data_IF_735523047771
#
_entry.id   IF_735523047771
#
_cell.length_a   1.000
_cell.length_b   1.000
_cell.length_c   1.000
_cell.angle_alpha   90.00
_cell.angle_beta   90.00
_cell.angle_gamma   90.00
#
_symmetry.space_group_name_H-M   'P 1'
#
loop_
_entity.id
_entity.type
_entity.pdbx_description
1 polymer ?
#
# COMPACT_ATOMS: atom_id res chain seq x y z
N UNK A 1 27.48 83.28 -13.15
CA UNK A 1 28.54 82.86 -12.40
C UNK A 1 27.85 80.58 -13.28
N UNK A 2 27.94 80.72 -14.78
CA UNK A 2 27.72 79.91 -15.12
C UNK A 2 28.13 78.71 -15.50
N UNK A 3 27.90 77.68 -14.61
CA UNK A 3 28.36 76.27 -14.71
C UNK A 3 28.44 75.42 -16.12
N UNK A 4 29.39 75.01 -16.49
CA UNK A 4 29.32 74.52 -17.75
C UNK A 4 29.38 73.09 -17.84
N UNK A 5 28.49 72.34 -18.78
CA UNK A 5 28.31 70.95 -18.99
C UNK A 5 29.67 69.78 -18.49
N UNK A 6 28.83 69.23 -17.80
CA UNK A 6 29.86 67.97 -17.27
C UNK A 6 30.57 67.19 -18.98
N UNK A 7 31.22 66.44 -18.69
CA UNK A 7 31.76 65.41 -19.67
C UNK A 7 31.24 64.06 -20.00
N UNK A 8 30.51 64.07 -20.88
CA UNK A 8 29.92 62.80 -21.47
C UNK A 8 30.44 61.00 -21.35
N UNK A 9 29.67 60.29 -20.78
CA UNK A 9 30.19 58.85 -20.20
C UNK A 9 30.36 58.27 -21.60
N UNK A 10 31.59 57.26 -22.09
CA UNK A 10 31.57 57.25 -23.60
C UNK A 10 30.74 56.05 -23.12
N UNK A 11 29.85 55.46 -24.52
CA UNK A 11 29.07 54.72 -24.45
C UNK A 11 29.46 53.35 -24.89
N UNK A 12 29.46 52.33 -23.81
CA UNK A 12 30.00 50.90 -24.15
C UNK A 12 29.95 50.26 -25.61
N UNK A 13 30.32 49.96 -26.56
CA UNK A 13 29.77 49.46 -27.54
C UNK A 13 29.61 47.82 -27.29
N UNK A 14 28.50 46.99 -27.84
CA UNK A 14 28.19 46.09 -27.66
C UNK A 14 28.49 44.98 -26.52
N UNK A 15 26.95 45.22 -25.79
CA UNK A 15 26.63 43.85 -24.71
C UNK A 15 26.04 42.81 -26.07
N UNK A 16 27.10 41.75 -26.15
CA UNK A 16 26.64 40.97 -26.99
C UNK A 16 26.00 39.53 -26.23
N UNK A 17 24.56 39.59 -27.16
CA UNK A 17 23.95 39.05 -26.58
C UNK A 17 23.94 37.66 -26.05
N UNK A 18 23.97 37.24 -25.17
CA UNK A 18 24.09 35.61 -24.77
C UNK A 18 23.10 34.79 -25.50
N UNK A 19 24.75 34.24 -25.74
CA UNK A 19 24.54 33.42 -26.75
C UNK A 19 23.62 32.08 -26.90
N UNK A 20 22.58 31.74 -26.88
CA UNK A 20 21.33 30.41 -26.63
C UNK A 20 21.94 29.28 -26.61
N UNK A 21 22.80 29.19 -25.74
CA UNK A 21 22.77 27.86 -25.42
C UNK A 21 22.18 26.82 -26.05
N UNK A 22 22.36 25.89 -26.75
CA UNK A 22 21.42 24.34 -27.69
C UNK A 22 20.53 23.72 -26.76
N UNK A 23 19.38 23.93 -26.79
CA UNK A 23 19.06 22.64 -25.91
C UNK A 23 19.25 21.57 -25.33
N UNK A 24 19.76 21.71 -24.47
CA UNK A 24 20.38 20.42 -23.54
C UNK A 24 19.07 18.99 -24.30
N UNK A 25 19.93 18.23 -24.59
CA UNK A 25 19.21 16.64 -25.23
C UNK A 25 18.23 16.36 -23.45
N UNK A 26 16.94 16.03 -24.37
CA UNK A 26 15.86 16.06 -23.08
C UNK A 26 16.34 14.90 -22.13
N UNK A 27 16.43 14.67 -20.93
CA UNK A 27 16.55 13.20 -20.61
C UNK A 27 15.52 12.25 -20.91
N UNK A 28 15.87 10.90 -21.38
CA UNK A 28 14.77 9.64 -21.45
C UNK A 28 13.99 9.89 -21.04
N UNK A 29 12.66 10.05 -21.31
CA UNK A 29 11.19 9.94 -20.23
C UNK A 29 11.30 8.29 -19.51
N UNK A 30 11.13 8.29 -18.23
CA UNK A 30 11.38 6.81 -17.39
C UNK A 30 10.38 6.18 -18.43
N UNK A 31 10.45 5.00 -18.50
CA UNK A 31 9.90 3.91 -18.90
C UNK A 31 8.49 3.79 -18.68
N UNK A 32 7.41 3.96 -19.14
CA UNK A 32 6.42 3.11 -18.73
C UNK A 32 5.91 2.31 -17.19
N UNK A 33 5.46 2.37 -16.20
CA UNK A 33 5.44 1.13 -15.54
C UNK A 33 4.95 -0.21 -15.90
N UNK A 34 5.25 -1.13 -15.75
CA UNK A 34 5.32 -2.52 -16.08
C UNK A 34 3.76 -2.53 -15.30
N UNK A 35 2.82 -2.28 -15.70
CA UNK A 35 1.25 -2.36 -15.52
C UNK A 35 0.68 -4.10 -15.58
N UNK A 36 1.58 -4.71 -15.65
CA UNK A 36 1.36 -6.45 -15.44
C UNK A 36 0.98 -6.55 -13.79
N UNK A 37 0.44 -7.27 -13.83
CA UNK A 37 -0.18 -7.66 -12.14
C UNK A 37 0.50 -8.66 -11.83
N UNK A 38 1.57 -8.62 -10.74
CA UNK A 38 2.42 -9.70 -9.99
C UNK A 38 2.21 -9.55 -8.74
N UNK A 39 2.26 -11.21 -7.98
CA UNK A 39 2.37 -11.41 -6.95
C UNK A 39 3.29 -10.81 -6.19
N UNK A 40 4.57 -10.30 -6.34
CA UNK A 40 5.37 -9.82 -6.50
C UNK A 40 5.02 -8.35 -5.86
N UNK A 41 4.02 -7.31 -6.53
CA UNK A 41 3.25 -6.64 -6.44
C UNK A 41 2.72 -6.22 -4.69
N UNK A 42 2.73 -7.44 -4.43
CA UNK A 42 2.04 -6.93 -2.84
C UNK A 42 3.22 -7.06 -1.70
N UNK A 43 4.34 -7.00 -2.22
CA UNK A 43 5.34 -6.90 -1.21
C UNK A 43 6.64 -5.76 -1.15
N UNK A 44 5.51 -4.91 -2.37
CA UNK A 44 5.79 -3.68 -2.41
C UNK A 44 5.43 -2.44 -1.49
N UNK A 45 4.81 -2.60 -0.92
CA UNK A 45 4.15 -1.94 0.46
C UNK A 45 3.53 -2.92 1.41
N UNK A 46 3.62 -2.41 2.32
CA UNK A 46 3.52 -3.56 3.66
C UNK A 46 1.25 -3.42 3.74
N UNK A 47 1.00 -2.36 3.67
CA UNK A 47 -0.22 -2.02 2.91
C UNK A 47 -1.43 -3.08 2.19
N UNK A 48 -0.18 -3.37 1.46
CA UNK A 48 -0.71 -4.03 0.14
C UNK A 48 -0.44 -5.51 0.36
N UNK A 49 -0.03 -5.60 1.14
CA UNK A 49 0.18 -7.50 1.86
C UNK A 49 -0.91 -7.76 2.92
N UNK A 50 -1.43 -6.65 4.16
CA UNK A 50 -2.24 -6.54 4.80
C UNK A 50 -3.57 -7.20 4.23
N UNK A 51 -3.91 -6.29 3.24
CA UNK A 51 -5.66 -5.84 2.42
C UNK A 51 -5.39 -7.30 1.69
N UNK A 52 -4.40 -7.43 1.12
CA UNK A 52 -4.51 -8.73 0.87
C UNK A 52 -5.14 -10.21 1.43
N UNK A 53 -4.69 -10.16 2.53
CA UNK A 53 -4.45 -11.10 3.61
C UNK A 53 -5.45 -11.09 4.35
N UNK A 54 -6.00 -9.95 4.55
CA UNK A 54 -7.18 -9.56 5.34
C UNK A 54 -8.31 -9.76 4.27
N UNK A 55 -8.37 -9.66 2.29
CA UNK A 55 -9.01 -10.06 1.87
C UNK A 55 -9.81 -11.39 1.89
N UNK A 56 -8.06 -12.07 1.33
CA UNK A 56 -8.22 -13.61 1.62
C UNK A 56 -8.75 -14.39 2.83
N UNK A 57 -8.49 -13.63 3.94
CA UNK A 57 -9.33 -14.63 5.44
C UNK A 57 -10.83 -13.86 5.01
N UNK A 58 -11.18 -13.49 4.56
CA UNK A 58 -12.72 -12.55 4.68
C UNK A 58 -13.40 -13.88 3.62
N UNK A 59 -12.65 -13.99 2.40
CA UNK A 59 -13.53 -14.51 1.27
C UNK A 59 -13.28 -16.23 1.64
N UNK A 60 -12.19 -16.54 2.45
CA UNK A 60 -12.00 -18.29 2.70
C UNK A 60 -13.27 -18.47 4.38
N UNK A 61 -13.24 -17.60 5.19
CA UNK A 61 -14.34 -17.67 6.49
C UNK A 61 -15.74 -17.36 5.46
N UNK A 62 -15.95 -16.70 4.77
CA UNK A 62 -17.23 -16.55 4.16
C UNK A 62 -17.54 -17.84 3.19
N UNK A 63 -16.49 -18.34 2.16
CA UNK A 63 -16.94 -19.53 2.03
C UNK A 63 -16.96 -20.61 2.77
N UNK A 64 -16.22 -20.80 3.61
CA UNK A 64 -16.27 -21.98 4.87
C UNK A 64 -17.77 -21.97 5.96
N UNK A 65 -17.88 -20.33 5.74
CA UNK A 65 -19.24 -20.51 6.52
C UNK A 65 -20.44 -20.72 5.94
N UNK A 66 -20.51 -20.44 3.87
CA UNK A 66 -21.37 -21.18 3.63
C UNK A 66 -21.40 -22.47 3.04
N UNK A 67 -20.23 -22.97 3.13
CA UNK A 67 -20.40 -24.44 3.36
C UNK A 67 -21.00 -25.04 4.55
N UNK A 68 -20.87 -24.54 5.83
CA UNK A 68 -21.35 -24.86 6.87
C UNK A 68 -22.89 -24.22 6.58
N UNK A 69 -23.23 -23.37 6.27
CA UNK A 69 -25.02 -23.26 6.21
C UNK A 69 -25.60 -24.03 4.84
N UNK A 70 -25.08 -24.54 3.95
CA UNK A 70 -25.54 -25.22 2.98
C UNK A 70 -25.47 -26.98 3.62
N UNK A 71 -24.21 -27.14 4.47
CA UNK A 71 -24.43 -28.45 5.19
C UNK A 71 -25.93 -28.72 5.67
N UNK A 72 -26.16 -27.70 6.69
CA UNK A 72 -27.55 -27.70 7.58
C UNK A 72 -28.44 -27.74 6.77
N UNK A 73 -28.72 -27.24 5.27
CA UNK A 73 -29.57 -26.81 4.72
C UNK A 73 -30.28 -28.78 3.91
N UNK A 74 -29.19 -29.46 3.84
CA UNK A 74 -28.83 -30.98 3.21
C UNK A 74 -29.28 -31.65 4.05
N UNK A 75 -29.19 -30.87 5.24
CA UNK A 75 -29.12 -32.01 6.83
C UNK A 75 -28.09 -33.10 6.85
N UNK A 76 -27.21 -32.64 5.99
CA UNK A 76 -25.12 -32.86 6.49
C UNK A 76 -24.96 -33.31 7.84
N UNK A 77 -24.49 -34.20 8.14
CA UNK A 77 -23.53 -34.31 9.83
C UNK A 77 -22.81 -33.37 9.93
N UNK A 78 -23.13 -32.97 11.15
CA UNK A 78 -22.17 -31.45 11.26
C UNK A 78 -21.41 -31.52 11.38
N UNK A 79 -20.96 -30.33 11.21
CA UNK A 79 -19.43 -30.04 11.31
C UNK A 79 -18.98 -30.35 12.59
N UNK A 80 -17.86 -31.16 12.80
CA UNK A 80 -17.22 -31.67 13.83
C UNK A 80 -16.36 -30.97 14.14
N UNK A 81 -16.32 -30.02 16.09
CA UNK A 81 -15.04 -28.97 16.25
C UNK A 81 -15.75 -29.15 17.50
N UNK A 82 -14.93 -28.86 18.60
CA UNK A 82 -14.90 -28.43 20.06
C UNK A 82 -15.72 -27.13 20.13
N UNK A 83 -15.57 -26.04 18.81
CA UNK A 83 -16.51 -24.71 19.03
C UNK A 83 -17.38 -24.88 18.13
N UNK A 84 -18.51 -24.02 18.49
CA UNK A 84 -19.05 -24.01 17.27
C UNK A 84 -19.12 -23.01 16.34
N UNK A 85 -19.49 -23.88 15.16
CA UNK A 85 -19.28 -22.95 13.81
C UNK A 85 -19.29 -21.02 13.62
N UNK A 86 -20.86 -21.26 14.37
CA UNK A 86 -20.75 -19.69 14.66
C UNK A 86 -19.40 -18.55 15.20
N UNK A 87 -19.37 -19.04 16.09
CA UNK A 87 -18.47 -18.68 17.02
C UNK A 87 -16.86 -18.51 16.64
N UNK A 88 -16.80 -19.36 15.38
CA UNK A 88 -15.35 -19.83 14.70
C UNK A 88 -15.48 -18.71 13.82
N UNK A 89 -16.57 -18.63 13.05
CA UNK A 89 -17.11 -17.25 11.86
C UNK A 89 -16.99 -15.96 13.06
N UNK A 90 -17.26 -15.65 13.59
CA UNK A 90 -17.55 -14.82 14.25
C UNK A 90 -15.55 -14.29 14.77
N UNK A 91 -15.45 -14.88 15.37
CA UNK A 91 -13.74 -14.74 15.40
C UNK A 91 -12.85 -14.63 14.57
N UNK A 92 -12.84 -15.65 13.31
CA UNK A 92 -12.23 -15.48 12.29
C UNK A 92 -12.57 -13.72 11.54
N UNK A 93 -13.60 -13.24 11.97
CA UNK A 93 -13.97 -11.64 11.41
C UNK A 93 -13.67 -10.85 12.32
N UNK A 94 -13.94 -11.04 13.21
CA UNK A 94 -13.60 -9.77 14.46
C UNK A 94 -12.18 -9.76 14.57
N UNK A 95 -11.67 -11.23 15.14
CA UNK A 95 -10.24 -11.12 15.01
C UNK A 95 -9.35 -11.36 13.99
N UNK A 96 -9.50 -11.85 13.16
CA UNK A 96 -8.58 -12.24 12.10
C UNK A 96 -8.83 -11.07 11.11
N UNK A 97 -9.87 -10.54 9.82
CA UNK A 97 -10.35 -10.35 9.40
C UNK A 97 -9.66 -8.70 9.54
N UNK A 98 -10.78 -8.23 10.61
CA UNK A 98 -10.21 -6.86 11.38
C UNK A 98 -9.12 -6.10 11.35
N UNK A 99 -8.07 -6.92 12.53
CA UNK A 99 -6.92 -6.69 12.34
C UNK A 99 -5.66 -6.46 11.40
N UNK A 100 -6.04 -7.14 10.42
CA UNK A 100 -5.28 -7.02 9.29
C UNK A 100 -5.71 -6.20 8.34
N UNK A 101 -7.14 -6.13 8.30
CA UNK A 101 -7.89 -4.82 7.36
C UNK A 101 -7.38 -3.59 8.11
N UNK A 102 -7.45 -3.32 9.11
CA UNK A 102 -6.98 -2.10 10.06
C UNK A 102 -5.27 -2.00 9.70
N UNK A 103 -4.57 -2.87 9.94
CA UNK A 103 -3.35 -2.87 9.77
C UNK A 103 -2.68 -2.29 8.28
N UNK A 104 -3.73 -2.71 7.34
CA UNK A 104 -3.44 -2.42 5.92
C UNK A 104 -3.19 -0.58 6.04
N UNK A 105 -4.36 -0.67 6.79
CA UNK A 105 -5.04 1.17 6.68
C UNK A 105 -4.14 2.19 7.79
N UNK A 106 -3.63 1.29 8.60
CA UNK A 106 -2.48 2.32 9.66
C UNK A 106 -1.36 2.11 8.77
N UNK A 107 -0.94 1.34 8.37
CA UNK A 107 0.05 1.52 7.53
C UNK A 107 0.22 2.21 6.35
N UNK A 108 -0.59 2.67 6.12
CA UNK A 108 -0.88 4.13 4.81
C UNK A 108 -1.08 4.91 5.18
N UNK A 109 -2.41 5.47 6.19
CA UNK A 109 -2.42 6.68 6.83
C UNK A 109 -1.91 7.14 7.98
N UNK A 110 -1.20 6.31 8.45
CA UNK A 110 -0.23 6.58 10.29
C UNK A 110 0.83 7.38 9.49
N UNK A 111 1.58 6.77 8.93
CA UNK A 111 2.72 7.27 8.48
C UNK A 111 2.69 9.23 8.08
N UNK A 112 1.18 8.90 7.24
CA UNK A 112 1.09 10.17 6.45
C UNK A 112 0.40 11.41 7.78
N UNK A 113 -0.57 10.70 8.47
CA UNK A 113 -0.69 11.46 9.77
C UNK A 113 0.21 12.40 10.38
N UNK A 114 1.19 11.17 10.81
CA UNK A 114 2.10 11.42 12.11
C UNK A 114 3.87 11.91 11.47
N UNK A 115 3.03 12.29 10.34
CA UNK A 115 4.55 12.89 9.56
C UNK A 115 5.92 12.27 9.61
N UNK A 116 5.67 10.77 9.90
CA UNK A 116 6.67 10.18 10.08
C UNK A 116 7.16 9.02 8.91
N UNK A 117 8.39 9.03 8.51
CA UNK A 117 8.83 8.22 7.38
C UNK A 117 7.95 6.52 7.89
N UNK A 118 7.60 5.87 6.80
CA UNK A 118 6.52 4.63 6.47
C UNK A 118 7.61 3.54 6.32
N UNK A 119 7.13 2.69 7.43
CA UNK A 119 7.56 1.37 7.84
C UNK A 119 8.34 0.62 6.61
N UNK A 120 9.33 0.31 6.41
CA UNK A 120 10.23 -0.72 5.47
C UNK A 120 8.90 -2.26 5.72
N UNK A 121 8.67 -2.99 4.34
CA UNK A 121 7.91 -3.95 4.16
C UNK A 121 8.52 -5.41 5.02
N UNK A 122 9.94 -5.10 4.58
CA UNK A 122 10.93 -6.20 5.61
C UNK A 122 10.22 -6.52 6.78
N UNK A 123 10.42 -5.20 7.28
CA UNK A 123 9.67 -5.38 9.20
C UNK A 123 7.93 -5.84 9.44
N UNK A 124 7.28 -5.47 8.57
CA UNK A 124 6.20 -5.65 8.86
C UNK A 124 5.41 -6.93 8.16
N UNK A 125 6.32 -7.98 7.64
CA UNK A 125 6.04 -9.15 6.42
C UNK A 125 6.04 -9.99 7.32
N UNK A 126 6.96 -11.02 8.25
CA UNK A 126 6.89 -11.21 9.21
C UNK A 126 5.32 -11.64 10.19
N UNK A 127 5.30 -10.45 11.07
CA UNK A 127 3.83 -10.52 11.83
C UNK A 127 2.67 -10.44 10.87
N UNK A 128 2.64 -10.19 9.63
CA UNK A 128 1.49 -10.16 8.87
C UNK A 128 0.85 -11.34 8.57
N UNK A 129 2.27 -12.51 7.83
CA UNK A 129 2.05 -13.78 7.78
C UNK A 129 1.23 -14.67 8.71
N UNK A 130 2.46 -14.07 10.03
CA UNK A 130 2.42 -15.07 10.84
C UNK A 130 0.53 -14.74 11.57
N UNK A 131 0.14 -13.54 11.77
CA UNK A 131 -1.12 -13.50 12.21
C UNK A 131 -2.09 -13.87 11.07
N UNK A 132 -2.04 -14.28 9.88
CA UNK A 132 -2.63 -14.55 8.88
C UNK A 132 -2.77 -16.17 8.99
N UNK A 133 -1.44 -16.59 9.28
CA UNK A 133 -1.30 -18.42 9.25
C UNK A 133 -1.85 -18.75 10.15
N UNK A 134 -1.64 -18.60 11.86
CA UNK A 134 -2.44 -18.61 13.10
C UNK A 134 -3.82 -18.69 12.99
N UNK A 135 -4.59 -17.58 12.17
CA UNK A 135 -6.17 -17.63 12.07
C UNK A 135 -6.31 -19.26 11.20
N UNK A 136 -5.57 -19.72 9.83
CA UNK A 136 -5.57 -20.50 9.51
C UNK A 136 -5.35 -21.64 9.88
N UNK A 137 -4.41 -21.74 10.86
CA UNK A 137 -4.27 -23.24 11.77
C UNK A 137 -5.28 -23.23 12.33
N UNK A 138 -5.58 -22.38 13.46
CA UNK A 138 -6.78 -22.22 13.68
C UNK A 138 -8.38 -22.88 13.27
N UNK A 139 -7.90 -22.82 12.41
CA UNK A 139 -9.82 -23.40 11.40
C UNK A 139 -9.41 -24.47 11.50
N UNK A 140 -7.98 -24.88 11.11
CA UNK A 140 -7.71 -26.07 10.13
C UNK A 140 -8.25 -27.13 11.36
N UNK A 141 -7.46 -26.93 12.43
CA UNK A 141 -6.60 -27.92 13.74
C UNK A 141 -8.39 -27.54 14.75
#
# INVERSE_FOLDING_TARGET
MAAGPGPAKPMSPFSAAPERAAPEPAAPKPAAPDLRWRLGHLLLAPHRLAFFLALALLAGSAWWWAGVQLGRLVQAAPVAGAVPPAVVHAALMVCGFFPLFFSGFLFTAGPKWLQVAPWPVSALRAPLLLLAAGWLAWLLG
#
